data_IF_065878285300
#
_entry.id   IF_065878285300
#
_cell.length_a   1.000
_cell.length_b   1.000
_cell.length_c   1.000
_cell.angle_alpha   90.00
_cell.angle_beta   90.00
_cell.angle_gamma   90.00
#
_symmetry.space_group_name_H-M   'P 1'
#
loop_
_entity.id
_entity.type
_entity.pdbx_description
1 polymer ?
#
# COMPACT_ATOMS: atom_id res chain seq x y z
N UNK A 1 11.98 56.84 -12.50
CA UNK A 1 12.26 57.16 -13.74
C UNK A 1 12.52 56.35 -14.82
N UNK A 2 11.51 55.71 -15.62
CA UNK A 2 10.37 55.78 -16.39
C UNK A 2 11.34 56.15 -17.91
N UNK A 3 10.84 54.97 -18.53
CA UNK A 3 10.79 55.24 -20.01
C UNK A 3 10.61 53.95 -20.65
N UNK A 4 9.31 53.96 -20.65
CA UNK A 4 8.54 53.14 -21.76
C UNK A 4 8.68 53.10 -23.24
N UNK A 5 8.75 52.27 -23.91
CA UNK A 5 8.44 51.87 -25.33
C UNK A 5 7.30 50.83 -25.65
N UNK A 6 6.92 50.39 -26.45
CA UNK A 6 6.46 51.16 -27.91
C UNK A 6 4.99 50.31 -28.49
N UNK A 7 4.22 51.71 -28.69
CA UNK A 7 3.43 51.05 -30.10
C UNK A 7 2.59 50.02 -29.96
N UNK A 8 1.20 50.05 -31.14
CA UNK A 8 1.05 51.48 -31.78
C UNK A 8 -0.34 50.73 -32.60
N UNK A 9 -1.08 51.76 -33.04
CA UNK A 9 -2.28 51.57 -34.07
C UNK A 9 -3.23 50.45 -34.37
N UNK A 10 -4.73 50.13 -34.45
CA UNK A 10 -5.16 51.66 -35.39
C UNK A 10 -6.95 51.33 -35.17
N UNK A 11 -7.37 52.56 -35.72
CA UNK A 11 -8.56 52.88 -35.49
C UNK A 11 -9.99 52.38 -36.12
N UNK A 12 -11.10 52.85 -35.06
CA UNK A 12 -12.23 52.77 -36.42
C UNK A 12 -13.81 51.65 -36.09
N UNK A 13 -14.62 51.96 -35.34
CA UNK A 13 -15.83 51.89 -35.79
C UNK A 13 -16.61 50.26 -36.09
N UNK A 14 -17.12 49.62 -35.74
CA UNK A 14 -19.34 49.67 -36.09
C UNK A 14 -19.82 49.70 -34.60
N UNK A 15 -20.73 50.30 -34.23
CA UNK A 15 -22.13 50.62 -33.67
C UNK A 15 -23.19 49.53 -34.08
N UNK A 16 -23.63 49.00 -32.47
CA UNK A 16 -25.03 48.28 -32.90
C UNK A 16 -25.42 47.38 -31.34
N UNK A 17 -25.20 48.26 -30.38
CA UNK A 17 -27.36 47.99 -29.94
C UNK A 17 -27.27 46.28 -28.89
N UNK A 18 -27.54 46.64 -27.61
CA UNK A 18 -28.17 45.81 -26.74
C UNK A 18 -27.90 44.74 -26.03
N UNK A 19 -27.16 45.19 -24.98
CA UNK A 19 -28.37 44.34 -23.93
C UNK A 19 -26.63 45.09 -22.56
N UNK A 20 -27.56 45.94 -21.82
CA UNK A 20 -27.24 46.32 -20.41
C UNK A 20 -27.27 44.46 -19.94
N UNK A 21 -26.29 43.90 -19.52
CA UNK A 21 -26.41 42.81 -18.39
C UNK A 21 -24.98 43.75 -16.97
N UNK A 22 -25.98 44.18 -16.45
CA UNK A 22 -24.91 44.57 -14.85
C UNK A 22 -24.39 43.54 -14.11
N UNK A 23 -22.87 43.85 -14.80
CA UNK A 23 -21.76 42.67 -14.24
C UNK A 23 -22.70 42.73 -12.35
N UNK A 24 -23.31 42.30 -12.23
CA UNK A 24 -23.85 42.65 -10.44
C UNK A 24 -22.49 41.30 -9.98
N UNK A 25 -21.97 41.33 -9.03
CA UNK A 25 -20.84 41.13 -8.43
C UNK A 25 -22.32 40.13 -7.34
N UNK A 26 -23.20 39.41 -7.26
CA UNK A 26 -23.68 38.69 -6.08
C UNK A 26 -22.47 38.67 -5.26
N UNK A 27 -22.45 39.22 -3.74
CA UNK A 27 -21.89 39.12 -2.78
C UNK A 27 -22.93 37.74 -2.16
N UNK A 28 -22.30 36.65 -1.79
CA UNK A 28 -23.15 35.82 -1.02
C UNK A 28 -23.83 36.53 -0.02
N UNK A 29 -25.57 36.25 -0.06
CA UNK A 29 -26.55 36.90 1.20
C UNK A 29 -25.79 36.32 2.54
N UNK A 30 -24.62 35.86 2.72
CA UNK A 30 -24.26 35.90 4.24
C UNK A 30 -25.10 36.83 4.97
N UNK A 31 -25.93 35.36 6.15
CA UNK A 31 -27.11 36.24 7.03
C UNK A 31 -27.06 38.20 7.24
N UNK A 32 -28.03 38.57 6.57
CA UNK A 32 -27.91 40.31 6.59
C UNK A 32 -30.00 39.80 7.32
N UNK A 33 -29.36 39.19 8.87
CA UNK A 33 -30.86 39.10 9.84
C UNK A 33 -32.28 39.51 9.29
N UNK A 34 -32.99 38.42 8.91
CA UNK A 34 -34.20 38.31 9.42
C UNK A 34 -33.87 37.60 10.54
N UNK A 35 -33.78 38.27 12.16
CA UNK A 35 -33.04 37.99 13.05
C UNK A 35 -34.95 37.51 13.42
N UNK A 36 -35.08 35.93 13.36
CA UNK A 36 -36.02 35.58 14.19
C UNK A 36 -35.29 33.91 14.83
N UNK A 37 -34.81 34.20 15.95
CA UNK A 37 -34.28 32.84 16.17
C UNK A 37 -34.44 31.68 15.36
N UNK A 38 -33.78 30.70 14.64
CA UNK A 38 -34.34 29.13 14.28
C UNK A 38 -33.84 28.51 15.34
N UNK A 39 -34.95 28.52 16.56
CA UNK A 39 -34.82 27.92 17.77
C UNK A 39 -34.45 26.31 17.15
N UNK A 40 -33.76 25.64 17.19
CA UNK A 40 -33.37 24.07 17.05
C UNK A 40 -34.62 23.44 17.31
N UNK A 41 -35.71 23.84 18.35
CA UNK A 41 -36.64 22.70 18.96
C UNK A 41 -37.79 22.97 17.34
N UNK A 42 -37.21 24.01 16.40
CA UNK A 42 -38.67 23.45 15.22
C UNK A 42 -37.80 22.61 14.60
N UNK A 43 -36.73 22.07 14.56
CA UNK A 43 -36.16 21.53 13.16
C UNK A 43 -36.88 20.28 12.96
N UNK A 44 -36.92 19.75 11.95
CA UNK A 44 -37.78 18.24 11.34
C UNK A 44 -36.63 17.36 11.74
N UNK A 45 -36.98 16.35 12.61
CA UNK A 45 -35.89 15.61 12.83
C UNK A 45 -35.87 14.11 11.68
N UNK A 46 -34.58 14.05 11.01
CA UNK A 46 -34.29 12.89 10.06
C UNK A 46 -33.89 11.89 11.19
N UNK A 47 -33.77 11.89 11.86
CA UNK A 47 -33.36 10.66 12.85
C UNK A 47 -32.10 10.76 12.69
N UNK A 48 -31.20 9.35 13.45
CA UNK A 48 -29.76 8.72 13.16
C UNK A 48 -29.49 8.21 11.52
N UNK A 49 -28.71 8.75 10.89
CA UNK A 49 -28.16 8.37 9.93
C UNK A 49 -27.13 7.34 9.86
N UNK A 50 -27.86 5.76 9.50
CA UNK A 50 -27.07 4.92 9.96
C UNK A 50 -27.02 4.03 8.74
N UNK A 51 -28.10 4.49 7.50
CA UNK A 51 -27.59 3.90 6.42
C UNK A 51 -28.35 5.51 5.15
N UNK A 52 -28.12 5.26 4.03
CA UNK A 52 -28.56 5.97 3.24
C UNK A 52 -30.02 6.96 3.32
N UNK A 53 -30.65 7.88 3.16
CA UNK A 53 -31.64 8.46 3.29
C UNK A 53 -32.41 9.28 2.51
N UNK A 54 -33.40 9.63 2.28
CA UNK A 54 -34.21 10.92 1.27
C UNK A 54 -35.13 11.44 1.91
N UNK A 55 -34.88 12.57 2.19
CA UNK A 55 -35.76 13.49 2.87
C UNK A 55 -36.78 14.37 1.77
N UNK A 56 -37.75 14.88 1.64
CA UNK A 56 -38.37 15.19 0.74
C UNK A 56 -38.95 17.15 1.81
N UNK A 57 -38.41 18.21 0.78
CA UNK A 57 -38.87 19.24 1.39
C UNK A 57 -39.44 20.46 0.51
N UNK A 58 -39.50 21.58 0.83
CA UNK A 58 -40.13 22.36 -0.07
C UNK A 58 -39.92 23.57 0.66
N UNK A 59 -39.33 25.07 -0.03
CA UNK A 59 -39.18 25.98 0.40
C UNK A 59 -39.82 27.13 -0.05
N UNK A 60 -40.52 28.22 0.28
CA UNK A 60 -40.60 29.53 -0.44
C UNK A 60 -39.51 30.34 -0.72
N UNK A 61 -39.98 31.67 -1.59
CA UNK A 61 -39.35 32.79 -1.60
C UNK A 61 -39.32 33.55 0.00
N UNK A 62 -37.65 33.23 0.41
CA UNK A 62 -37.85 34.31 1.81
C UNK A 62 -38.03 33.43 3.06
N UNK A 63 -38.01 31.74 2.86
CA UNK A 63 -38.49 31.22 3.98
C UNK A 63 -37.27 30.39 4.11
N UNK A 64 -36.44 29.92 5.16
CA UNK A 64 -36.02 28.62 5.65
C UNK A 64 -36.77 27.48 5.67
N UNK A 65 -36.38 26.25 5.69
CA UNK A 65 -36.79 24.71 6.40
C UNK A 65 -35.33 24.60 7.50
N UNK A 66 -35.36 23.73 8.35
CA UNK A 66 -34.81 23.62 9.15
C UNK A 66 -34.61 22.01 10.00
N UNK A 67 -34.05 21.03 8.85
CA UNK A 67 -33.62 19.82 9.46
C UNK A 67 -32.52 19.39 10.60
N UNK A 68 -32.45 18.72 11.28
CA UNK A 68 -31.68 18.22 12.53
C UNK A 68 -31.57 16.74 11.64
N UNK A 69 -30.03 16.07 12.27
CA UNK A 69 -30.02 14.56 12.00
C UNK A 69 -28.90 14.14 12.82
N UNK A 70 -28.70 13.13 13.38
CA UNK A 70 -27.88 12.61 14.23
C UNK A 70 -26.94 11.83 13.34
N UNK A 71 -25.46 11.62 13.74
CA UNK A 71 -24.48 10.54 13.75
C UNK A 71 -24.22 9.34 14.59
N UNK A 72 -24.51 8.40 15.27
CA UNK A 72 -24.32 8.10 16.30
C UNK A 72 -22.83 7.89 16.31
N UNK A 73 -22.43 7.38 14.89
CA UNK A 73 -20.76 7.35 15.16
C UNK A 73 -20.10 8.06 14.51
N UNK A 74 -18.79 8.21 14.48
CA UNK A 74 -17.75 9.16 13.17
C UNK A 74 -18.24 8.35 11.83
N UNK A 75 -18.27 9.19 11.04
CA UNK A 75 -18.93 8.71 9.81
C UNK A 75 -18.11 9.24 8.79
N UNK A 76 -17.42 8.42 7.78
CA UNK A 76 -16.86 8.57 6.49
C UNK A 76 -17.39 8.76 5.41
N UNK A 77 -16.91 9.96 4.55
CA UNK A 77 -17.58 10.61 3.69
C UNK A 77 -19.11 10.77 3.67
N UNK A 78 -20.02 11.21 4.16
CA UNK A 78 -20.91 11.43 4.73
C UNK A 78 -21.19 12.15 3.78
N UNK A 79 -22.06 12.61 2.50
CA UNK A 79 -22.57 13.25 1.15
C UNK A 79 -23.67 13.62 1.66
N UNK A 80 -23.91 14.64 1.24
CA UNK A 80 -25.63 15.14 0.89
C UNK A 80 -25.66 16.17 0.09
N UNK A 81 -26.96 15.36 -0.56
CA UNK A 81 -26.88 16.03 -1.80
C UNK A 81 -28.19 16.39 -1.79
N UNK A 82 -28.53 17.66 -2.64
CA UNK A 82 -29.74 18.44 -2.83
C UNK A 82 -30.29 18.06 -4.64
N UNK A 83 -31.20 17.60 -4.63
CA UNK A 83 -31.58 17.10 -5.94
C UNK A 83 -33.16 17.68 -6.14
N UNK A 84 -33.63 17.52 -7.27
CA UNK A 84 -35.39 18.05 -7.83
C UNK A 84 -35.77 19.64 -7.59
N UNK A 85 -34.65 20.39 -7.18
CA UNK A 85 -34.91 21.88 -7.52
C UNK A 85 -35.13 22.45 -8.29
N UNK A 86 -36.04 23.22 -9.04
CA UNK A 86 -36.83 24.05 -9.93
C UNK A 86 -36.16 25.52 -10.13
N UNK A 87 -35.82 26.05 -8.60
CA UNK A 87 -35.36 27.55 -8.57
C UNK A 87 -34.03 27.27 -7.65
N UNK A 88 -33.53 28.57 -7.54
CA UNK A 88 -32.27 28.38 -6.71
C UNK A 88 -32.85 28.32 -5.34
N UNK A 89 -32.35 27.40 -4.18
CA UNK A 89 -31.57 26.65 -3.60
C UNK A 89 -30.24 26.76 -2.89
N UNK A 90 -30.43 27.29 -1.82
CA UNK A 90 -28.66 27.00 -1.12
C UNK A 90 -29.05 26.60 0.25
N UNK A 91 -28.24 25.35 0.50
CA UNK A 91 -28.26 24.96 1.71
C UNK A 91 -26.97 25.10 2.43
N UNK A 92 -26.83 25.13 3.67
CA UNK A 92 -25.78 24.99 4.77
C UNK A 92 -26.41 23.86 5.72
N UNK A 93 -24.94 23.64 5.85
CA UNK A 93 -24.55 22.33 7.07
C UNK A 93 -23.96 22.91 8.81
N UNK A 94 -24.77 23.19 9.18
CA UNK A 94 -24.21 23.03 10.91
C UNK A 94 -23.72 22.29 11.69
N UNK A 95 -23.05 22.54 13.11
CA UNK A 95 -23.55 21.67 14.28
C UNK A 95 -23.10 23.22 15.18
N UNK A 96 -24.44 22.77 16.28
CA UNK A 96 -24.33 23.69 16.83
C UNK A 96 -22.97 23.45 18.35
N UNK A 97 -22.02 23.88 18.07
CA UNK A 97 -20.89 23.52 18.53
C UNK A 97 -20.14 24.23 20.23
N UNK A 98 -21.25 25.71 20.54
CA UNK A 98 -21.29 25.83 21.75
C UNK A 98 -23.00 25.60 22.81
N UNK A 99 -23.44 24.76 21.99
CA UNK A 99 -24.46 24.16 22.48
C UNK A 99 -25.34 25.50 23.30
N UNK A 100 -25.74 26.39 22.51
CA UNK A 100 -26.30 27.48 23.28
C UNK A 100 -27.46 26.98 22.59
N UNK A 101 -28.06 26.54 21.41
CA UNK A 101 -29.45 26.48 20.88
C UNK A 101 -29.77 27.24 19.95
N UNK A 102 -28.81 27.83 19.50
CA UNK A 102 -28.83 28.87 17.58
C UNK A 102 -27.57 28.37 17.12
N UNK A 103 -27.85 28.30 15.82
CA UNK A 103 -27.22 28.25 14.96
C UNK A 103 -26.93 29.73 14.92
N UNK A 104 -25.51 29.73 14.66
CA UNK A 104 -24.39 31.17 14.12
C UNK A 104 -23.65 30.78 13.26
N UNK A 105 -23.02 32.14 12.26
CA UNK A 105 -22.44 31.75 11.04
C UNK A 105 -21.30 31.24 11.54
N UNK A 106 -20.40 31.34 12.52
CA UNK A 106 -19.18 30.66 12.77
C UNK A 106 -19.19 29.17 13.00
N UNK A 107 -20.64 29.00 13.19
CA UNK A 107 -21.07 27.07 13.44
C UNK A 107 -21.41 26.47 11.65
N UNK A 108 -21.01 27.04 10.96
CA UNK A 108 -21.09 26.47 9.46
C UNK A 108 -19.84 25.52 9.07
N UNK A 109 -20.56 24.34 8.65
CA UNK A 109 -19.42 23.61 7.94
C UNK A 109 -19.39 24.07 6.77
N UNK A 110 -20.62 23.52 6.45
CA UNK A 110 -20.60 24.09 4.62
C UNK A 110 -21.54 24.55 3.87
N UNK A 111 -21.17 24.68 3.32
CA UNK A 111 -22.30 25.94 1.89
C UNK A 111 -22.55 25.41 0.47
N UNK A 112 -23.88 24.67 0.37
CA UNK A 112 -24.34 24.42 -0.72
C UNK A 112 -25.32 24.91 -1.79
N UNK A 113 -25.60 24.60 -2.83
CA UNK A 113 -26.60 25.20 -3.79
C UNK A 113 -26.95 24.49 -5.59
N UNK A 114 -27.78 24.41 -5.53
CA UNK A 114 -28.54 23.92 -6.52
C UNK A 114 -27.78 23.73 -8.03
N UNK A 115 -26.69 24.63 -8.15
CA UNK A 115 -24.96 24.42 -9.03
C UNK A 115 -24.44 23.50 -9.20
N UNK A 116 -24.14 23.29 -7.43
CA UNK A 116 -23.15 22.55 -6.96
C UNK A 116 -23.72 21.73 -5.53
N UNK A 117 -24.99 20.91 -6.49
CA UNK A 117 -25.75 20.30 -5.22
C UNK A 117 -25.43 19.40 -3.95
N UNK A 118 -23.94 19.36 -3.83
CA UNK A 118 -23.54 18.29 -3.32
C UNK A 118 -22.20 18.00 -2.19
N UNK A 119 -22.62 17.86 -0.92
CA UNK A 119 -20.75 18.31 -0.19
C UNK A 119 -20.67 16.92 0.21
N UNK A 120 -19.41 16.54 0.70
CA UNK A 120 -18.66 15.38 1.17
C UNK A 120 -18.02 15.58 2.11
N UNK A 121 -17.72 15.33 3.07
CA UNK A 121 -16.80 15.12 4.17
C UNK A 121 -17.13 14.05 5.17
N UNK A 122 -15.81 13.76 6.09
CA UNK A 122 -15.85 12.99 7.10
C UNK A 122 -16.82 13.95 8.14
N UNK A 123 -17.03 13.07 9.24
CA UNK A 123 -18.07 13.93 10.03
C UNK A 123 -17.78 13.44 11.22
N UNK A 124 -17.42 13.33 12.62
CA UNK A 124 -17.53 12.92 13.77
C UNK A 124 -19.34 12.67 14.10
N UNK A 125 -19.30 11.80 15.07
CA UNK A 125 -20.79 11.39 15.62
C UNK A 125 -21.03 13.04 16.48
N UNK A 126 -22.05 13.18 16.32
CA UNK A 126 -22.69 14.36 16.69
C UNK A 126 -24.41 14.43 15.67
N UNK A 127 -25.36 15.79 16.78
CA UNK A 127 -25.90 16.42 15.66
C UNK A 127 -25.86 17.53 14.86
N UNK A 128 -25.89 17.51 13.61
CA UNK A 128 -26.05 18.46 12.42
C UNK A 128 -27.61 18.78 12.22
N UNK A 129 -26.92 20.21 11.57
CA UNK A 129 -28.44 20.97 11.27
C UNK A 129 -28.39 21.15 9.53
N UNK A 130 -29.28 21.12 8.78
CA UNK A 130 -29.27 21.42 7.45
C UNK A 130 -30.46 22.53 7.70
N UNK A 131 -29.99 23.65 6.97
CA UNK A 131 -30.62 25.01 6.71
C UNK A 131 -30.70 25.25 5.60
N UNK A 132 -32.24 24.83 4.76
CA UNK A 132 -32.16 25.10 3.25
C UNK A 132 -33.05 26.68 3.18
N UNK A 133 -32.55 27.26 1.93
CA UNK A 133 -33.34 28.78 2.09
C UNK A 133 -33.84 28.97 0.34
N UNK A 134 -34.90 29.65 -0.35
CA UNK A 134 -34.41 30.06 -1.75
C UNK A 134 -34.79 32.01 -1.82
N UNK A 135 -33.83 32.14 -2.68
CA UNK A 135 -34.32 33.66 -3.07
C UNK A 135 -35.09 33.57 -4.63
N UNK A 136 -34.86 33.13 -4.98
CA UNK A 136 -35.65 33.10 -6.26
C UNK A 136 -37.35 32.64 -6.78
N UNK A 137 -37.86 31.71 -5.91
CA UNK A 137 -38.82 31.29 -5.79
C UNK A 137 -39.32 29.82 -5.24
N UNK A 138 -40.21 29.88 -5.19
CA UNK A 138 -40.94 28.49 -4.46
C UNK A 138 -40.28 27.05 -5.18
N UNK A 139 -39.47 26.30 -4.35
CA UNK A 139 -39.48 25.02 -4.73
C UNK A 139 -39.77 23.79 -3.77
N UNK A 140 -39.91 22.54 -4.29
CA UNK A 140 -39.85 21.62 -3.97
C UNK A 140 -38.15 21.27 -4.06
N UNK A 141 -37.39 20.47 -3.37
CA UNK A 141 -35.91 19.64 -3.65
C UNK A 141 -36.29 18.20 -2.71
N UNK A 142 -35.04 17.30 -2.98
CA UNK A 142 -34.40 16.30 -1.97
C UNK A 142 -33.70 16.40 -1.34
N UNK A 143 -33.35 16.11 0.02
CA UNK A 143 -32.15 15.83 0.56
C UNK A 143 -31.88 14.47 0.24
N UNK A 144 -30.45 14.12 -0.13
CA UNK A 144 -30.16 12.81 -0.37
C UNK A 144 -28.47 12.65 1.14
N UNK A 145 -28.38 11.72 2.11
CA UNK A 145 -27.94 11.67 2.87
C UNK A 145 -27.56 10.14 2.91
N UNK A 146 -26.17 10.11 2.56
CA UNK A 146 -25.43 8.78 2.25
C UNK A 146 -24.03 9.33 3.39
N UNK A 147 -23.39 7.88 4.09
CA UNK A 147 -22.52 7.99 4.99
C UNK A 147 -22.22 6.67 5.15
N UNK A 148 -20.85 5.87 5.24
CA UNK A 148 -20.44 4.86 5.69
C UNK A 148 -20.08 5.16 7.53
N UNK A 149 -20.56 4.07 8.47
CA UNK A 149 -19.93 4.79 9.87
C UNK A 149 -18.26 4.40 9.67
N UNK A 150 -17.45 5.32 10.18
CA UNK A 150 -16.29 5.05 10.49
C UNK A 150 -15.69 3.53 11.09
N UNK A 151 -15.14 2.88 10.56
CA UNK A 151 -13.98 1.63 11.24
C UNK A 151 -13.82 2.01 12.67
N UNK A 152 -14.11 1.18 13.36
CA UNK A 152 -13.74 1.39 14.88
C UNK A 152 -12.17 1.06 14.91
N UNK A 153 -11.28 2.08 15.32
CA UNK A 153 -9.80 1.69 15.81
C UNK A 153 -9.85 0.92 16.70
N UNK A 154 -8.60 -0.14 15.86
CA UNK A 154 -8.53 -1.13 17.12
C UNK A 154 -8.10 -0.59 18.24
N UNK A 155 -7.77 -2.02 19.16
CA UNK A 155 -7.60 -1.51 21.03
C UNK A 155 -5.91 -1.75 20.95
N UNK A 156 -5.10 -2.24 19.87
CA UNK A 156 -4.02 -2.32 20.05
C UNK A 156 -3.72 -1.17 18.80
N UNK A 157 -3.31 -0.08 18.66
CA UNK A 157 -3.19 0.65 17.65
C UNK A 157 -1.77 1.08 17.37
N UNK A 158 -0.85 0.56 16.06
CA UNK A 158 0.23 0.95 15.99
C UNK A 158 0.48 2.44 16.38
N UNK A 159 1.84 2.38 16.34
CA UNK A 159 2.19 4.14 16.65
C UNK A 159 2.55 4.25 15.43
N UNK A 160 2.86 5.30 14.97
CA UNK A 160 2.64 6.54 14.17
C UNK A 160 4.34 7.25 13.72
N UNK A 161 5.10 6.40 14.39
CA UNK A 161 6.78 6.58 13.97
C UNK A 161 6.99 5.71 14.45
N UNK A 162 8.58 5.75 13.39
CA UNK A 162 9.36 3.88 13.90
C UNK A 162 9.74 3.78 15.14
N UNK A 163 9.91 4.59 16.26
CA UNK A 163 10.34 4.48 17.36
C UNK A 163 9.41 3.58 17.89
N UNK A 164 7.72 3.92 17.84
CA UNK A 164 6.42 3.63 18.33
C UNK A 164 5.77 2.53 17.61
N UNK A 165 6.91 1.81 17.00
CA UNK A 165 6.22 0.65 16.30
C UNK A 165 6.04 -0.45 17.45
N UNK A 166 4.39 -0.94 16.32
CA UNK A 166 4.45 -1.88 17.09
C UNK A 166 4.94 -3.08 17.06
N UNK A 167 5.07 -4.08 18.35
CA UNK A 167 6.11 -5.13 18.22
C UNK A 167 5.24 -6.54 17.57
N UNK A 168 5.37 -7.15 17.03
CA UNK A 168 4.72 -8.39 16.56
C UNK A 168 5.66 -9.45 16.85
N UNK A 169 6.58 -8.92 17.51
CA UNK A 169 7.73 -10.18 18.14
C UNK A 169 8.95 -10.65 16.78
N UNK A 170 8.75 -12.12 17.19
CA UNK A 170 9.79 -13.02 16.73
C UNK A 170 8.71 -13.53 15.56
N UNK A 171 8.91 -13.63 14.25
CA UNK A 171 8.25 -14.03 13.07
C UNK A 171 8.09 -15.57 12.63
N UNK A 172 6.83 -16.44 13.45
CA UNK A 172 6.69 -17.77 12.71
C UNK A 172 5.80 -18.20 12.23
N UNK A 173 5.86 -18.25 10.87
CA UNK A 173 5.16 -18.89 9.99
C UNK A 173 3.78 -17.86 9.18
N UNK A 174 3.00 -17.51 10.33
CA UNK A 174 1.85 -16.68 9.69
C UNK A 174 1.45 -15.82 10.56
N UNK A 175 1.52 -14.75 10.58
CA UNK A 175 0.98 -13.46 11.68
C UNK A 175 0.01 -12.47 10.77
N UNK A 176 -1.09 -12.64 11.83
CA UNK A 176 -2.62 -11.51 11.02
C UNK A 176 -2.61 -10.25 12.48
N UNK A 177 -2.37 -9.10 11.59
CA UNK A 177 -3.01 -8.14 12.42
C UNK A 177 -4.08 -7.20 11.88
N UNK A 178 -4.80 -6.64 12.72
CA UNK A 178 -5.70 -5.69 12.18
C UNK A 178 -5.00 -4.43 12.41
N UNK A 179 -5.42 -3.41 11.47
CA UNK A 179 -5.37 -1.97 11.98
C UNK A 179 -6.24 -0.75 11.14
N UNK A 180 -5.81 0.39 11.74
CA UNK A 180 -6.70 1.17 11.04
C UNK A 180 -5.48 2.29 10.91
N UNK A 181 -5.89 3.19 9.47
CA UNK A 181 -4.91 4.25 9.06
C UNK A 181 -6.10 5.35 8.20
N UNK A 182 -5.85 6.63 8.99
CA UNK A 182 -7.05 7.47 8.91
C UNK A 182 -6.61 9.04 8.79
N UNK A 183 -7.03 9.76 8.45
CA UNK A 183 -6.79 11.35 8.45
C UNK A 183 -6.34 11.82 10.02
N UNK A 184 -6.56 11.03 10.95
CA UNK A 184 -5.77 11.53 12.01
C UNK A 184 -4.81 10.24 12.80
N UNK A 185 -5.10 9.65 11.92
CA UNK A 185 -3.91 8.33 12.44
C UNK A 185 -3.08 7.93 10.91
N UNK A 186 -2.56 8.78 9.77
CA UNK A 186 -1.85 8.84 8.73
C UNK A 186 -1.09 7.55 9.10
N UNK A 187 -0.41 6.78 9.73
CA UNK A 187 0.97 6.05 9.68
C UNK A 187 0.53 5.01 10.52
N UNK A 188 0.51 3.94 10.68
CA UNK A 188 0.73 2.28 11.49
C UNK A 188 1.98 1.83 11.19
N UNK A 189 2.96 2.01 12.13
CA UNK A 189 4.24 1.55 11.80
C UNK A 189 4.56 -0.24 13.13
N UNK A 190 4.81 -1.47 12.37
CA UNK A 190 4.80 -2.20 12.70
C UNK A 190 5.99 -2.57 12.27
N UNK A 191 6.84 -3.41 13.57
CA UNK A 191 8.14 -4.45 13.47
C UNK A 191 8.35 -5.73 13.86
N UNK A 192 8.73 -6.53 13.53
CA UNK A 192 8.95 -7.92 13.90
C UNK A 192 10.54 -8.19 13.84
N UNK A 193 11.17 -9.63 13.93
CA UNK A 193 12.41 -10.17 14.23
C UNK A 193 12.10 -11.46 12.95
N UNK A 194 13.16 -11.66 11.78
CA UNK A 194 12.77 -12.94 11.22
C UNK A 194 14.33 -13.24 11.94
N UNK A 195 14.04 -14.41 12.20
CA UNK A 195 15.19 -15.23 13.48
C UNK A 195 15.68 -16.04 12.55
N UNK A 196 15.40 -16.15 11.09
CA UNK A 196 16.03 -17.20 10.55
C UNK A 196 15.76 -16.53 9.03
N UNK A 197 16.76 -17.08 8.31
CA UNK A 197 16.63 -16.56 6.68
C UNK A 197 14.82 -16.75 5.99
N UNK A 198 14.14 -16.14 5.45
CA UNK A 198 12.85 -16.63 4.99
C UNK A 198 12.97 -16.53 3.31
N UNK A 199 12.40 -17.49 2.97
CA UNK A 199 12.37 -17.24 1.26
C UNK A 199 11.44 -16.65 0.11
N UNK A 200 9.84 -16.64 1.37
CA UNK A 200 9.03 -15.88 0.86
C UNK A 200 7.85 -15.35 1.37
N UNK A 201 8.49 -14.06 2.00
CA UNK A 201 7.80 -13.66 2.71
C UNK A 201 7.19 -12.77 2.22
N UNK A 202 5.34 -12.95 2.88
CA UNK A 202 4.51 -12.56 1.59
C UNK A 202 3.86 -11.71 2.57
N UNK A 203 3.12 -10.12 2.35
CA UNK A 203 2.45 -9.62 2.86
C UNK A 203 1.37 -9.32 2.02
N UNK A 204 0.17 -9.59 3.06
CA UNK A 204 -0.86 -9.59 2.19
C UNK A 204 -1.56 -8.57 3.21
N UNK A 205 -2.57 -7.76 2.24
CA UNK A 205 -3.71 -6.93 2.69
C UNK A 205 -5.04 -7.27 2.15
N UNK A 206 -6.23 -7.53 3.43
CA UNK A 206 -7.22 -7.61 3.05
C UNK A 206 -8.04 -6.79 3.84
N UNK A 207 -9.61 -6.71 3.88
CA UNK A 207 -10.59 -6.27 4.80
C UNK A 207 -11.16 -4.94 4.60
N UNK A 208 -10.38 -4.18 3.35
CA UNK A 208 -10.62 -2.71 3.06
C UNK A 208 -11.74 -2.46 2.61
N UNK A 209 -12.29 -1.47 2.84
CA UNK A 209 -13.96 -0.86 2.40
C UNK A 209 -13.41 -0.55 0.99
N UNK A 210 -14.74 -0.59 0.51
CA UNK A 210 -14.74 -0.27 -0.99
C UNK A 210 -14.03 1.02 -0.97
N UNK A 211 -14.10 2.05 0.10
CA UNK A 211 -14.00 3.58 -0.26
C UNK A 211 -12.43 4.10 0.04
N UNK A 212 -11.62 2.75 0.48
CA UNK A 212 -10.40 2.54 0.73
C UNK A 212 -9.16 2.72 -0.48
N UNK A 213 -9.42 4.01 -1.09
CA UNK A 213 -9.26 4.79 -2.50
C UNK A 213 -7.63 4.82 -2.74
N UNK A 214 -6.94 4.51 -1.15
CA UNK A 214 -5.76 4.56 -1.25
C UNK A 214 -4.28 3.83 -0.33
N UNK A 215 -4.76 2.96 0.43
CA UNK A 215 -4.27 2.42 1.37
C UNK A 215 -2.56 2.31 0.87
N UNK A 216 -1.73 2.09 1.00
CA UNK A 216 -0.28 1.15 0.81
C UNK A 216 0.10 0.82 2.07
N UNK A 217 1.26 -0.06 2.04
CA UNK A 217 2.35 0.04 2.81
C UNK A 217 3.92 -1.32 2.33
N UNK A 218 4.58 -0.61 2.83
CA UNK A 218 5.86 -1.40 2.09
C UNK A 218 6.38 -1.98 3.56
N UNK A 219 7.46 -2.90 2.95
CA UNK A 219 8.55 -3.31 3.78
C UNK A 219 9.81 -2.90 4.28
N UNK A 220 10.65 -2.67 4.78
CA UNK A 220 11.98 -2.00 4.57
C UNK A 220 12.47 -2.74 5.90
N UNK A 221 13.90 -2.37 6.19
CA UNK A 221 15.26 -2.44 7.13
C UNK A 221 15.95 -0.87 7.52
N UNK A 222 15.84 -0.58 8.27
CA UNK A 222 16.25 0.46 8.67
C UNK A 222 17.79 -0.09 9.15
N UNK A 223 18.57 0.19 7.78
CA UNK A 223 20.00 0.22 7.26
C UNK A 223 20.84 0.47 8.03
N UNK A 224 20.78 2.13 8.25
CA UNK A 224 21.63 2.73 9.28
C UNK A 224 21.45 3.16 10.35
N UNK A 225 20.30 2.73 10.91
CA UNK A 225 19.71 2.58 12.49
C UNK A 225 19.78 4.13 12.34
N UNK A 226 19.06 4.80 11.70
CA UNK A 226 18.82 6.76 12.18
C UNK A 226 17.42 6.64 12.30
N UNK A 227 16.98 5.44 12.81
CA UNK A 227 15.08 5.82 13.21
C UNK A 227 14.18 6.32 12.09
N UNK A 228 14.48 6.15 10.76
CA UNK A 228 14.03 6.67 10.26
C UNK A 228 13.90 6.08 8.61
N UNK A 229 12.76 5.87 7.79
CA UNK A 229 12.54 5.38 6.97
C UNK A 229 13.22 6.18 5.66
N UNK A 230 13.65 5.67 4.26
CA UNK A 230 14.60 6.20 3.69
C UNK A 230 14.02 5.06 2.29
N UNK A 231 13.74 5.79 1.18
CA UNK A 231 13.58 4.69 -0.06
C UNK A 231 14.18 3.96 -0.63
N UNK A 232 15.28 3.94 0.00
CA UNK A 232 16.65 2.68 -0.72
C UNK A 232 16.28 1.59 0.16
N UNK A 233 15.95 1.67 1.54
CA UNK A 233 15.70 0.62 2.34
C UNK A 233 14.32 -0.25 1.92
N UNK A 234 13.49 0.21 1.25
CA UNK A 234 12.33 -0.54 1.02
C UNK A 234 12.69 -2.08 0.14
N UNK A 235 11.90 -2.61 0.88
CA UNK A 235 12.16 -4.37 0.48
C UNK A 235 10.92 -4.40 -0.54
N UNK A 236 10.03 -4.23 -0.22
CA UNK A 236 8.61 -4.47 -0.62
C UNK A 236 7.71 -3.58 -0.43
N UNK A 237 6.80 -3.48 -1.47
CA UNK A 237 5.37 -2.43 -1.73
C UNK A 237 4.13 -2.75 -2.12
N UNK A 238 3.41 -2.87 -1.37
CA UNK A 238 1.81 -3.21 -1.62
C UNK A 238 1.07 -2.00 -1.65
N UNK A 239 0.15 -1.98 -2.99
CA UNK A 239 -1.29 -0.69 -2.67
C UNK A 239 -2.43 -1.29 -3.00
N UNK A 240 -3.88 -0.82 -3.11
CA UNK A 240 -4.70 -1.14 -3.29
C UNK A 240 -4.99 -2.12 -4.78
N UNK A 241 -3.88 -1.43 -5.75
CA UNK A 241 -4.03 -2.80 -7.08
C UNK A 241 -3.37 -4.03 -6.39
N UNK A 242 -2.03 -4.05 -6.05
CA UNK A 242 -1.87 -5.17 -5.69
C UNK A 242 -1.35 -5.40 -4.23
N UNK A 243 -2.58 -5.98 -3.81
CA UNK A 243 -2.58 -6.30 -1.89
C UNK A 243 -2.03 -7.51 -1.74
N UNK A 244 -0.84 -8.15 -2.75
CA UNK A 244 0.20 -8.83 -2.27
C UNK A 244 1.20 -8.85 -2.63
N UNK A 245 2.23 -9.29 -2.09
CA UNK A 245 3.60 -9.23 -2.54
C UNK A 245 4.63 -10.12 -1.78
N UNK A 246 5.50 -10.84 -2.25
CA UNK A 246 6.34 -11.39 -1.65
C UNK A 246 7.85 -11.36 -1.94
N UNK A 247 8.63 -11.46 -1.05
CA UNK A 247 10.14 -11.34 -0.86
C UNK A 247 10.94 -12.08 -0.32
N UNK A 248 12.02 -12.25 -0.42
CA UNK A 248 12.87 -13.20 0.95
C UNK A 248 13.91 -12.42 1.57
N UNK A 249 13.74 -12.42 3.08
CA UNK A 249 14.72 -12.15 4.09
C UNK A 249 15.79 -12.67 4.28
N UNK A 250 16.23 -11.70 4.98
CA UNK A 250 17.59 -12.67 6.03
C UNK A 250 17.13 -12.82 7.29
N UNK A 251 18.07 -13.38 8.03
CA UNK A 251 17.96 -12.83 9.24
C UNK A 251 18.19 -11.67 10.32
N UNK A 252 17.11 -10.60 10.65
CA UNK A 252 17.11 -9.46 11.34
C UNK A 252 15.74 -8.98 11.72
N UNK A 253 15.95 -7.90 11.95
CA UNK A 253 14.67 -6.91 11.96
C UNK A 253 14.59 -6.16 11.29
N UNK A 254 12.63 -5.95 11.13
CA UNK A 254 11.60 -5.63 10.02
C UNK A 254 11.14 -4.53 9.89
N UNK A 255 10.52 -3.62 9.81
CA UNK A 255 9.62 -2.76 10.09
C UNK A 255 8.83 -3.04 8.45
N UNK A 256 7.30 -2.89 9.11
CA UNK A 256 6.28 -2.53 7.83
C UNK A 256 5.51 -1.10 8.56
N UNK A 257 5.70 -0.74 7.22
CA UNK A 257 4.74 0.86 7.28
C UNK A 257 2.97 0.64 6.41
N UNK A 258 2.26 1.33 7.28
CA UNK A 258 0.85 1.05 6.37
C UNK A 258 0.54 2.58 6.50
N UNK A 259 0.26 3.32 5.19
CA UNK A 259 0.12 4.88 5.13
C UNK A 259 -1.28 4.75 4.29
N UNK A 260 -2.18 5.74 5.26
CA UNK A 260 -3.31 6.81 4.91
C UNK A 260 -3.40 6.76 3.16
N UNK A 261 -3.81 6.93 2.28
CA UNK A 261 -3.24 8.13 0.88
C UNK A 261 -4.77 9.03 0.83
N UNK A 262 -5.80 8.46 1.33
CA UNK A 262 -6.97 9.24 1.32
C UNK A 262 -8.25 9.50 2.23
N UNK A 263 -8.30 8.59 2.63
CA UNK A 263 -9.16 7.98 3.46
C UNK A 263 -9.17 6.71 4.27
N UNK A 264 -10.09 6.51 5.52
CA UNK A 264 -10.03 6.17 6.78
C UNK A 264 -10.44 4.67 6.62
N UNK A 265 -9.70 3.61 7.05
CA UNK A 265 -9.47 2.42 6.57
C UNK A 265 -9.19 1.52 7.50
N UNK A 266 -9.35 0.26 8.66
CA UNK A 266 -9.53 -0.54 8.81
C UNK A 266 -8.75 -1.61 7.86
N UNK A 267 -7.81 -2.47 8.06
CA UNK A 267 -7.21 -3.50 7.22
C UNK A 267 -6.69 -4.53 7.87
N UNK A 268 -6.79 -5.60 7.26
CA UNK A 268 -6.17 -6.66 8.14
C UNK A 268 -4.84 -6.92 7.02
N UNK A 269 -4.26 -7.30 7.80
CA UNK A 269 -2.75 -7.48 7.49
C UNK A 269 -1.68 -8.72 7.99
N UNK A 270 -2.07 -9.72 6.76
CA UNK A 270 -1.35 -10.80 6.93
C UNK A 270 -0.04 -11.35 6.30
N UNK A 271 1.04 -11.22 7.37
CA UNK A 271 2.00 -11.90 7.00
C UNK A 271 2.44 -13.22 6.93
N UNK A 272 3.24 -13.90 6.30
CA UNK A 272 3.58 -15.55 6.17
C UNK A 272 4.94 -15.86 5.03
N UNK A 273 5.42 -16.33 5.93
CA UNK A 273 6.91 -17.09 5.65
C UNK A 273 6.96 -18.36 4.83
N UNK A 274 7.35 -18.73 4.25
CA UNK A 274 8.60 -20.36 4.89
C UNK A 274 9.55 -20.17 5.08
N UNK A 275 10.22 -20.94 5.60
CA UNK A 275 11.43 -20.47 6.74
C UNK A 275 12.68 -21.67 5.82
N UNK A 276 13.52 -20.83 5.67
CA UNK A 276 14.95 -21.48 4.86
C UNK A 276 15.26 -22.74 5.29
N UNK A 277 15.31 -23.51 4.87
CA UNK A 277 15.95 -24.91 5.12
C UNK A 277 17.74 -24.18 5.86
N UNK A 278 18.35 -24.44 6.72
CA UNK A 278 19.34 -25.04 7.32
C UNK A 278 20.11 -25.07 6.00
N UNK A 279 21.32 -24.43 5.56
CA UNK A 279 22.36 -24.69 4.68
C UNK A 279 23.42 -25.24 5.84
N UNK A 280 23.93 -26.94 5.20
CA UNK A 280 25.03 -27.40 5.67
C UNK A 280 26.33 -26.84 5.62
N UNK A 281 26.54 -26.14 4.86
CA UNK A 281 27.59 -25.10 5.65
C UNK A 281 27.21 -23.81 4.64
N UNK A 282 27.68 -22.42 4.24
CA UNK A 282 27.57 -21.42 3.63
C UNK A 282 28.35 -21.87 2.26
N UNK A 283 28.57 -22.17 1.28
CA UNK A 283 29.55 -21.93 -0.17
C UNK A 283 29.82 -20.63 -0.11
N UNK A 284 30.99 -20.05 -0.41
CA UNK A 284 31.59 -18.97 -1.40
C UNK A 284 30.95 -18.85 -2.70
N UNK A 285 31.33 -17.37 -2.98
CA UNK A 285 31.03 -17.21 -4.47
C UNK A 285 31.92 -17.21 -6.17
N UNK A 286 32.83 -17.42 -5.09
CA UNK A 286 33.95 -17.57 -6.28
C UNK A 286 34.79 -19.22 -5.92
N UNK A 287 35.81 -19.53 -6.66
CA UNK A 287 36.80 -20.99 -6.58
C UNK A 287 37.71 -20.98 -4.94
N UNK A 288 38.20 -19.56 -4.85
CA UNK A 288 38.90 -19.32 -4.01
C UNK A 288 38.14 -19.26 -2.62
N UNK A 289 36.78 -19.09 -2.48
CA UNK A 289 36.14 -19.20 -1.37
C UNK A 289 34.55 -20.27 -1.58
N UNK A 290 34.89 -21.18 -2.60
CA UNK A 290 34.30 -22.53 -2.37
C UNK A 290 34.65 -23.14 -1.31
N UNK A 291 33.19 -24.05 -1.06
CA UNK A 291 33.00 -24.86 -0.07
C UNK A 291 33.81 -25.71 -0.19
N UNK A 292 35.11 -26.31 0.68
CA UNK A 292 35.79 -27.68 0.03
C UNK A 292 35.41 -29.33 0.79
N UNK A 293 34.70 -29.73 -0.09
CA UNK A 293 34.05 -30.77 0.35
C UNK A 293 34.73 -32.42 0.36
N UNK A 294 36.53 -32.01 -0.13
CA UNK A 294 37.61 -32.76 -0.12
C UNK A 294 37.34 -33.54 -1.21
N UNK A 295 38.09 -34.65 -0.98
CA UNK A 295 38.51 -36.15 -1.89
C UNK A 295 37.39 -36.70 -2.05
N UNK A 296 36.74 -37.02 -3.30
CA UNK A 296 34.89 -37.73 -3.07
C UNK A 296 35.30 -39.18 -3.27
N UNK A 297 34.61 -40.09 -2.28
CA UNK A 297 34.73 -41.07 -2.57
C UNK A 297 33.52 -41.89 -2.29
N UNK A 298 32.68 -40.91 -2.00
CA UNK A 298 31.45 -42.01 -1.81
C UNK A 298 30.29 -40.53 -2.37
N UNK A 299 28.64 -40.77 -2.50
CA UNK A 299 28.06 -39.74 -2.76
C UNK A 299 27.69 -38.78 -1.39
N UNK A 300 27.78 -37.18 -2.48
CA UNK A 300 27.30 -36.34 -1.29
C UNK A 300 26.17 -35.94 -1.78
N UNK A 301 25.59 -35.36 -0.80
CA UNK A 301 24.12 -34.59 -0.28
C UNK A 301 24.50 -33.36 0.12
N UNK A 302 24.43 -32.42 -0.35
CA UNK A 302 24.00 -30.70 0.16
C UNK A 302 22.92 -30.74 0.22
N UNK A 303 22.44 -29.68 1.09
CA UNK A 303 21.33 -28.44 1.04
C UNK A 303 21.93 -27.41 0.93
N UNK A 304 21.33 -26.39 0.16
CA UNK A 304 22.02 -24.97 -0.51
C UNK A 304 20.58 -23.99 -0.97
N UNK A 305 21.34 -22.78 -0.72
CA UNK A 305 20.43 -21.67 -1.83
C UNK A 305 21.03 -20.80 -2.02
N UNK A 306 20.50 -20.42 -3.36
CA UNK A 306 21.66 -19.12 -3.83
C UNK A 306 20.00 -18.38 -4.24
N UNK A 307 20.27 -16.64 -4.36
CA UNK A 307 19.10 -15.77 -4.65
C UNK A 307 20.09 -14.21 -4.31
N UNK A 308 19.37 -12.99 -4.35
CA UNK A 308 19.28 -11.85 -4.68
C UNK A 308 20.38 -11.83 -3.90
N UNK A 309 20.48 -12.28 -2.63
CA UNK A 309 21.65 -11.84 -1.75
C UNK A 309 22.65 -12.59 -2.16
N UNK A 310 22.75 -13.78 -1.82
CA UNK A 310 23.61 -14.69 -2.35
C UNK A 310 23.82 -15.65 -4.10
N UNK A 311 23.75 -14.60 -4.93
CA UNK A 311 23.86 -15.02 -6.56
C UNK A 311 24.23 -16.31 -6.42
N UNK A 312 25.47 -17.31 -5.82
CA UNK A 312 26.18 -18.29 -6.45
C UNK A 312 26.83 -18.62 -5.36
N UNK A 313 26.70 -20.27 -5.27
CA UNK A 313 27.20 -21.01 -4.12
C UNK A 313 28.46 -21.96 -5.63
N UNK A 314 29.01 -21.72 -4.98
CA UNK A 314 30.39 -22.84 -5.35
C UNK A 314 31.14 -23.67 -3.96
N UNK A 315 31.31 -24.73 -4.80
CA UNK A 315 31.51 -26.24 -4.20
C UNK A 315 32.52 -26.83 -4.87
N UNK A 316 34.05 -27.16 -4.11
CA UNK A 316 35.14 -27.56 -4.96
C UNK A 316 35.60 -29.04 -3.93
N UNK A 317 36.12 -29.89 -4.75
CA UNK A 317 36.20 -31.43 -4.49
C UNK A 317 37.22 -32.13 -5.50
N UNK A 318 37.45 -33.15 -4.99
CA UNK A 318 39.03 -34.03 -5.67
C UNK A 318 38.82 -35.01 -5.90
N UNK A 319 38.74 -35.68 -7.22
CA UNK A 319 39.13 -37.03 -7.54
C UNK A 319 40.37 -37.49 -7.43
N UNK A 320 40.51 -38.72 -6.66
CA UNK A 320 41.55 -39.26 -6.54
C UNK A 320 42.21 -40.40 -7.97
N UNK A 321 41.03 -40.49 -8.64
CA UNK A 321 41.29 -41.64 -9.86
C UNK A 321 39.78 -41.28 -10.54
N UNK A 322 40.37 -41.59 -11.93
CA UNK A 322 38.98 -41.33 -13.09
C UNK A 322 37.33 -42.42 -12.07
N UNK A 323 36.53 -41.51 -12.34
CA UNK A 323 35.24 -42.29 -12.10
C UNK A 323 34.05 -42.27 -13.26
N UNK A 324 33.54 -43.79 -13.58
CA UNK A 324 32.29 -44.01 -14.59
C UNK A 324 31.61 -43.41 -13.72
N UNK A 325 30.61 -42.95 -14.99
CA UNK A 325 28.96 -42.59 -14.67
C UNK A 325 29.44 -41.46 -13.21
N UNK A 326 30.32 -40.73 -13.55
CA UNK A 326 29.95 -39.32 -12.62
C UNK A 326 28.89 -38.26 -13.00
N UNK A 327 28.06 -38.36 -11.62
CA UNK A 327 27.09 -37.29 -11.63
C UNK A 327 26.50 -36.36 -10.80
N UNK A 328 26.30 -35.30 -11.31
CA UNK A 328 25.70 -34.24 -10.20
C UNK A 328 24.04 -33.91 -10.19
N UNK A 329 23.45 -34.07 -9.55
CA UNK A 329 21.42 -33.54 -9.88
C UNK A 329 21.20 -32.72 -8.71
N UNK A 330 20.38 -31.98 -8.86
CA UNK A 330 19.78 -30.53 -8.07
C UNK A 330 18.47 -31.51 -8.43
N UNK A 331 17.99 -31.29 -7.04
CA UNK A 331 16.17 -31.27 -6.81
C UNK A 331 16.00 -30.25 -5.62
N UNK A 332 14.32 -30.37 -5.09
CA UNK A 332 13.97 -29.77 -4.37
C UNK A 332 13.96 -28.23 -4.26
N UNK A 333 13.85 -27.54 -5.86
CA UNK A 333 13.69 -25.90 -5.85
C UNK A 333 12.76 -25.54 -6.24
N UNK A 334 13.04 -24.52 -5.55
CA UNK A 334 11.31 -23.63 -5.44
C UNK A 334 11.24 -22.68 -7.02
N UNK A 335 11.99 -22.40 -6.95
CA UNK A 335 12.40 -21.65 -8.38
C UNK A 335 13.62 -21.96 -9.60
N UNK A 336 13.81 -21.45 -10.50
CA UNK A 336 14.66 -21.22 -11.47
C UNK A 336 15.85 -21.11 -11.39
N UNK A 337 17.27 -22.29 -11.38
CA UNK A 337 18.72 -22.07 -10.74
C UNK A 337 19.42 -22.91 -12.09
N UNK A 338 20.61 -22.42 -12.44
CA UNK A 338 21.28 -23.15 -12.97
C UNK A 338 22.42 -23.62 -12.31
N UNK A 339 22.95 -24.82 -12.63
CA UNK A 339 24.30 -25.67 -12.31
C UNK A 339 25.10 -25.76 -13.44
N UNK A 340 26.49 -25.41 -13.35
CA UNK A 340 27.37 -26.02 -13.86
C UNK A 340 28.44 -27.03 -13.20
N UNK A 341 29.43 -28.02 -13.42
CA UNK A 341 30.29 -28.68 -13.43
C UNK A 341 31.58 -27.95 -14.54
N UNK A 342 32.36 -27.77 -13.55
CA UNK A 342 34.24 -26.99 -14.16
C UNK A 342 35.34 -27.81 -13.61
N UNK A 343 35.66 -28.13 -14.28
CA UNK A 343 37.32 -27.90 -14.07
C UNK A 343 38.05 -26.81 -14.97
N UNK A 344 38.99 -26.00 -13.21
CA UNK A 344 39.57 -25.15 -13.84
C UNK A 344 41.06 -25.70 -14.35
N UNK A 345 41.04 -25.12 -16.00
CA UNK A 345 42.17 -25.98 -16.41
C UNK A 345 43.27 -25.34 -16.60
N UNK A 346 42.99 -24.10 -16.66
CA UNK A 346 44.14 -22.90 -16.20
C UNK A 346 44.88 -22.44 -15.01
N UNK A 347 43.89 -22.96 -14.00
CA UNK A 347 44.39 -22.19 -12.85
C UNK A 347 44.46 -21.06 -12.26
N UNK A 348 43.61 -19.98 -13.20
CA UNK A 348 43.30 -18.94 -12.84
C UNK A 348 42.26 -18.27 -11.83
N UNK A 349 42.03 -19.35 -10.95
CA UNK A 349 41.00 -19.09 -10.37
C UNK A 349 39.52 -18.85 -11.04
N UNK A 350 39.42 -18.59 -12.29
CA UNK A 350 37.84 -18.32 -12.89
C UNK A 350 37.46 -19.39 -13.12
N UNK A 351 35.77 -19.33 -12.97
CA UNK A 351 35.55 -20.78 -13.45
C UNK A 351 34.97 -20.54 -15.32
N UNK A 352 35.61 -20.38 -16.66
CA UNK A 352 34.98 -20.19 -17.58
C UNK A 352 34.10 -21.21 -18.46
N UNK A 353 33.29 -20.46 -19.34
CA UNK A 353 32.77 -21.48 -20.29
C UNK A 353 33.37 -22.28 -21.01
N UNK A 354 34.55 -22.01 -21.55
CA UNK A 354 35.19 -23.44 -21.88
C UNK A 354 35.79 -24.26 -21.03
N UNK A 355 35.45 -24.20 -19.79
CA UNK A 355 36.44 -24.97 -18.99
C UNK A 355 34.81 -25.69 -18.03
N UNK A 356 33.54 -25.42 -18.91
CA UNK A 356 32.57 -25.87 -18.48
C UNK A 356 32.12 -27.45 -18.72
N UNK A 357 32.12 -28.35 -18.25
CA UNK A 357 32.06 -30.07 -18.41
C UNK A 357 30.85 -30.33 -18.65
N UNK A 358 30.17 -29.57 -17.99
CA UNK A 358 28.48 -29.90 -18.06
C UNK A 358 27.80 -28.71 -17.43
N UNK A 359 26.62 -28.52 -17.58
CA UNK A 359 25.79 -28.10 -17.20
C UNK A 359 24.00 -27.64 -17.06
N UNK A 360 23.19 -27.37 -16.34
CA UNK A 360 21.66 -27.33 -17.07
C UNK A 360 21.13 -26.46 -16.17
N UNK A 361 19.83 -26.27 -16.32
CA UNK A 361 18.67 -25.46 -15.53
C UNK A 361 17.90 -25.87 -15.14
N UNK A 362 17.42 -25.71 -14.18
CA UNK A 362 15.63 -26.86 -13.04
C UNK A 362 14.74 -25.53 -13.43
N UNK A 363 13.48 -25.65 -13.89
CA UNK A 363 12.70 -24.84 -13.67
C UNK A 363 11.29 -25.77 -12.45
N UNK A 364 11.11 -24.92 -11.89
CA UNK A 364 10.71 -24.97 -10.71
C UNK A 364 8.80 -26.53 -10.98
N UNK A 365 8.98 -27.16 -11.76
CA UNK A 365 7.87 -28.06 -11.63
C UNK A 365 8.97 -29.59 -11.89
N UNK A 366 9.79 -29.63 -11.49
CA UNK A 366 10.36 -30.91 -11.92
C UNK A 366 10.95 -31.60 -10.18
N UNK A 367 9.43 -31.68 -9.69
CA UNK A 367 10.12 -32.70 -8.30
C UNK A 367 10.83 -33.38 -8.23
N UNK A 368 11.04 -34.38 -9.39
CA UNK A 368 12.10 -35.22 -9.68
C UNK A 368 13.83 -34.93 -9.74
N UNK A 369 13.77 -33.31 -9.70
CA UNK A 369 15.18 -33.17 -10.29
C UNK A 369 15.72 -33.36 -11.18
N UNK A 370 17.11 -32.68 -11.96
CA UNK A 370 17.69 -32.97 -12.74
C UNK A 370 18.85 -33.09 -12.83
N UNK A 371 19.47 -34.32 -13.76
CA UNK A 371 20.82 -34.72 -13.52
C UNK A 371 21.60 -34.70 -14.62
N UNK A 372 22.88 -34.28 -14.05
CA UNK A 372 23.99 -34.45 -15.18
C UNK A 372 24.96 -35.29 -15.10
N UNK A 373 25.47 -36.15 -16.66
CA UNK A 373 25.79 -36.84 -15.85
C UNK A 373 27.59 -37.22 -17.08
N UNK A 374 28.70 -37.22 -16.50
CA UNK A 374 29.83 -37.59 -17.26
C UNK A 374 30.18 -38.96 -17.38
N UNK A 375 30.17 -39.86 -18.75
CA UNK A 375 30.63 -41.42 -18.70
C UNK A 375 31.91 -41.58 -17.97
N UNK A 376 32.86 -40.70 -17.92
CA UNK A 376 34.44 -40.49 -17.44
C UNK A 376 34.39 -39.22 -16.94
N UNK A 377 34.75 -39.25 -15.89
CA UNK A 377 35.40 -37.79 -14.83
C UNK A 377 36.91 -38.58 -15.22
N UNK A 378 37.92 -38.04 -15.05
CA UNK A 378 39.11 -38.05 -14.66
C UNK A 378 39.40 -37.32 -13.54
N UNK A 379 40.69 -38.29 -13.26
CA UNK A 379 41.29 -37.66 -11.41
C UNK A 379 41.54 -35.77 -11.99
N UNK A 380 41.29 -35.50 -10.86
CA UNK A 380 41.52 -33.90 -10.94
C UNK A 380 40.67 -33.08 -9.72
N UNK A 381 40.52 -31.90 -9.59
CA UNK A 381 40.62 -30.91 -8.81
C UNK A 381 38.86 -30.03 -9.78
N UNK A 382 37.49 -30.45 -9.05
CA UNK A 382 36.64 -29.81 -9.93
C UNK A 382 36.06 -29.15 -9.26
N UNK A 383 34.91 -28.27 -9.79
CA UNK A 383 34.07 -27.40 -9.14
C UNK A 383 32.75 -27.70 -9.55
N UNK A 384 31.69 -26.87 -8.74
CA UNK A 384 30.02 -26.95 -9.00
C UNK A 384 29.97 -25.84 -8.39
N UNK A 385 29.24 -24.88 -9.77
CA UNK A 385 28.37 -23.50 -9.53
C UNK A 385 27.43 -23.53 -9.51
N UNK A 386 26.46 -23.35 -8.56
CA UNK A 386 24.94 -23.06 -8.82
C UNK A 386 24.81 -21.68 -8.48
N UNK A 387 23.70 -20.94 -9.28
CA UNK A 387 23.70 -19.60 -9.84
C UNK A 387 21.86 -19.39 -9.51
N UNK A 388 21.45 -18.71 -9.01
CA UNK A 388 20.02 -18.01 -8.84
C UNK A 388 19.98 -17.37 -10.46
N UNK A 389 18.76 -17.69 -10.56
CA UNK A 389 17.71 -16.77 -11.44
C UNK A 389 17.97 -15.25 -10.90
N UNK A 390 16.63 -14.70 -11.44
CA UNK A 390 16.32 -13.67 -10.60
C UNK A 390 15.85 -14.19 -9.64
N UNK A 391 15.24 -15.17 -8.69
CA UNK A 391 14.82 -15.40 -7.68
C UNK A 391 14.86 -16.08 -7.25
N UNK A 392 14.93 -16.36 -5.81
CA UNK A 392 15.65 -16.97 -4.75
C UNK A 392 15.19 -18.61 -4.57
N UNK A 393 15.66 -19.52 -4.30
CA UNK A 393 15.88 -21.00 -4.55
C UNK A 393 16.49 -21.63 -3.60
N UNK A 394 15.87 -22.70 -2.85
CA UNK A 394 17.06 -23.98 -2.57
C UNK A 394 17.10 -24.78 -3.18
N UNK A 395 18.27 -25.70 -2.98
CA UNK A 395 18.34 -26.88 -3.54
C UNK A 395 18.74 -27.98 -2.63
N UNK A 396 18.72 -29.04 -3.25
CA UNK A 396 19.63 -30.52 -2.79
C UNK A 396 20.15 -30.70 -3.87
N UNK A 397 21.49 -30.26 -3.72
CA UNK A 397 22.94 -30.93 -4.58
C UNK A 397 23.25 -32.06 -3.95
N UNK A 398 23.00 -33.29 -5.66
CA UNK A 398 23.90 -34.57 -5.14
C UNK A 398 24.97 -34.95 -5.80
N UNK A 399 26.21 -35.12 -5.40
CA UNK A 399 27.57 -35.53 -6.83
C UNK A 399 27.84 -37.09 -6.21
N UNK A 400 27.80 -37.82 -7.18
CA UNK A 400 27.83 -38.79 -6.92
C UNK A 400 29.15 -39.46 -8.21
N UNK A 401 30.50 -39.73 -7.46
CA UNK A 401 31.63 -40.19 -7.90
C UNK A 401 31.61 -41.37 -8.09
#
# INVERSE_FOLDING_TARGET
MLTTSKSAFVLKRALAVGLAMSLQLLQPLSLKAQSNDLSLGQAFNMGDITAPKRFRGNVGYGRTNLWQFSLPTNTNQVTITLSDATEFIMAELFQDTNNDGRLQQEEILFQWDRNNPSITSDLEAGTYYIVTNSSSGRTNYQITLTGVPRPAVPAETPGQELASALDLGKFSGVTKVTGFVGKTHPLSFYRFTAETNLDNFTMTFSGLNALSTYISALLFRDSNNDGQYQQQERLLFIDRNNLSSSTALEAGPYYILVDHGSSNSNYQLTLSATSRPASTAAPGADPETALNLGTLGRTVKITGYVGQTHPVSVYRFQLSRARKNFSISLSKTSRYIDIGLYQDRNSDGQLQQNERLLGFGLNPSASSGTTGSLPVAPAGTYYIQVNAGINNSNYLLTIAP
#
